data_IF_728582776927
#
_entry.id   IF_728582776927
#
_cell.length_a   1.000
_cell.length_b   1.000
_cell.length_c   1.000
_cell.angle_alpha   90.00
_cell.angle_beta   90.00
_cell.angle_gamma   90.00
#
_symmetry.space_group_name_H-M   'P 1'
#
loop_
_entity.id
_entity.type
_entity.pdbx_description
1 polymer ?
#
# COMPACT_ATOMS: atom_id res chain seq x y z
N UNK A 1 34.61 8.67 13.49
CA UNK A 1 33.88 9.44 14.36
C UNK A 1 32.61 8.25 15.34
N UNK A 2 32.81 8.94 16.30
CA UNK A 2 32.03 7.94 17.66
C UNK A 2 30.71 8.09 17.11
N UNK A 3 29.46 7.25 17.37
CA UNK A 3 28.54 6.85 17.99
C UNK A 3 27.87 7.30 19.08
N UNK A 4 26.64 7.88 18.85
CA UNK A 4 25.89 8.26 19.84
C UNK A 4 25.48 7.45 20.81
N UNK A 5 25.03 6.97 21.94
CA UNK A 5 24.54 5.81 22.66
C UNK A 5 23.75 6.24 23.90
N UNK A 6 22.65 6.16 24.47
CA UNK A 6 21.48 6.54 25.35
C UNK A 6 21.65 5.01 26.09
N UNK A 7 22.13 5.03 27.83
CA UNK A 7 21.52 3.72 28.29
C UNK A 7 20.80 4.21 29.46
N UNK A 8 19.63 4.02 29.97
CA UNK A 8 18.78 4.91 31.03
C UNK A 8 18.75 6.02 30.57
N UNK A 9 19.35 6.47 31.85
CA UNK A 9 19.92 8.39 31.52
C UNK A 9 21.28 8.67 31.53
N UNK A 10 22.14 7.48 30.73
CA UNK A 10 23.56 8.28 30.84
C UNK A 10 23.74 8.41 29.00
N UNK A 11 24.39 8.96 28.87
CA UNK A 11 24.92 9.60 27.16
C UNK A 11 26.46 9.29 26.73
N UNK A 12 26.38 8.45 25.88
CA UNK A 12 28.15 8.07 25.69
C UNK A 12 28.27 8.32 23.98
N UNK A 13 29.40 8.71 23.80
CA UNK A 13 30.48 8.89 22.36
C UNK A 13 30.70 7.86 22.33
N UNK A 14 31.14 7.27 21.65
CA UNK A 14 32.23 5.99 21.21
C UNK A 14 32.39 5.06 22.38
N UNK A 15 30.80 4.88 22.80
CA UNK A 15 31.17 4.17 24.03
C UNK A 15 31.41 4.82 25.24
N UNK A 16 32.00 6.01 25.36
CA UNK A 16 32.53 6.70 26.59
C UNK A 16 31.39 7.94 27.61
N UNK A 17 31.45 7.68 28.14
CA UNK A 17 29.71 8.61 28.62
C UNK A 17 30.43 9.59 28.92
N UNK A 18 29.95 10.56 28.29
CA UNK A 18 30.23 12.24 28.45
C UNK A 18 28.81 12.91 29.33
N UNK A 19 27.79 12.81 29.23
CA UNK A 19 26.81 13.31 30.30
C UNK A 19 25.63 12.11 30.90
N UNK A 20 24.73 12.72 31.49
CA UNK A 20 23.48 12.72 31.60
C UNK A 20 22.26 13.48 31.55
N UNK A 21 21.21 12.60 31.13
CA UNK A 21 19.51 13.18 30.62
C UNK A 21 18.72 13.31 31.47
N UNK A 22 18.01 14.00 31.38
CA UNK A 22 16.79 14.08 32.32
C UNK A 22 15.70 14.85 31.55
N UNK A 23 14.33 14.82 31.74
CA UNK A 23 13.19 15.48 30.85
C UNK A 23 13.30 14.75 29.49
N UNK A 24 12.29 16.02 28.75
CA UNK A 24 12.40 15.53 27.09
C UNK A 24 11.34 14.81 27.30
N UNK A 25 10.18 14.41 28.12
CA UNK A 25 8.92 13.63 28.33
C UNK A 25 7.65 15.06 29.20
N UNK A 26 6.34 14.36 28.27
CA UNK A 26 5.03 15.47 29.44
C UNK A 26 5.49 16.51 29.62
N UNK A 27 6.04 17.13 28.50
CA UNK A 27 5.95 18.49 28.30
C UNK A 27 6.89 19.17 29.31
N UNK A 28 8.21 18.29 29.41
CA UNK A 28 8.85 18.85 30.24
C UNK A 28 10.14 18.94 29.26
N UNK A 29 11.09 19.93 30.03
CA UNK A 29 12.11 20.50 28.48
C UNK A 29 13.38 19.14 28.86
N UNK A 30 13.85 19.15 27.95
CA UNK A 30 15.05 17.97 27.64
C UNK A 30 16.24 19.00 28.15
N UNK A 31 17.22 18.62 29.75
CA UNK A 31 18.41 18.64 29.72
C UNK A 31 19.30 17.73 29.72
N UNK A 32 20.40 18.00 29.12
CA UNK A 32 21.73 17.39 29.35
C UNK A 32 22.75 17.52 29.89
N UNK A 33 23.23 17.20 31.15
CA UNK A 33 24.34 18.12 31.47
C UNK A 33 25.45 17.01 31.22
N UNK A 34 26.41 18.15 30.73
CA UNK A 34 27.89 17.49 30.37
C UNK A 34 28.71 16.65 32.06
N UNK A 35 28.89 15.67 32.22
CA UNK A 35 29.75 15.39 33.49
C UNK A 35 31.50 15.37 33.17
N UNK A 36 31.68 15.16 32.11
CA UNK A 36 33.13 14.49 31.49
C UNK A 36 33.59 15.33 30.56
N UNK A 37 35.09 15.64 30.77
CA UNK A 37 36.53 16.13 29.79
C UNK A 37 35.92 15.60 28.49
N UNK A 38 35.30 14.09 28.83
CA UNK A 38 35.15 13.63 26.82
C UNK A 38 34.15 14.23 26.15
N UNK A 39 33.01 15.07 27.01
CA UNK A 39 32.21 15.46 26.18
C UNK A 39 32.82 16.89 25.59
N UNK A 40 33.79 16.74 24.38
CA UNK A 40 34.19 17.28 23.37
C UNK A 40 33.60 17.99 22.84
N UNK A 41 33.42 19.27 22.00
CA UNK A 41 33.08 20.01 20.92
C UNK A 41 32.37 18.78 19.72
N UNK A 42 33.14 17.64 19.38
CA UNK A 42 32.61 17.23 18.38
C UNK A 42 31.78 16.02 18.79
N UNK A 43 32.09 15.57 20.36
CA UNK A 43 30.77 14.58 20.64
C UNK A 43 29.37 15.14 21.04
N UNK A 44 29.31 16.56 21.25
CA UNK A 44 28.30 17.44 21.52
C UNK A 44 27.38 17.75 20.07
N UNK A 45 28.54 18.17 19.07
CA UNK A 45 27.35 18.47 17.70
C UNK A 45 26.91 16.94 17.68
N UNK A 46 27.77 15.81 17.41
CA UNK A 46 27.26 14.46 17.22
C UNK A 46 25.70 14.10 17.84
N UNK A 47 25.95 14.68 19.14
CA UNK A 47 24.65 14.31 19.89
C UNK A 47 23.52 15.77 19.18
N UNK A 48 23.85 16.42 19.15
CA UNK A 48 22.58 17.73 18.75
C UNK A 48 21.98 17.53 17.42
N UNK A 49 22.90 16.56 16.45
CA UNK A 49 22.45 15.71 15.01
C UNK A 49 21.45 14.37 15.01
N UNK A 50 21.73 13.55 16.81
CA UNK A 50 20.65 13.02 17.04
C UNK A 50 19.75 13.25 17.52
N UNK A 51 19.27 14.71 18.25
CA UNK A 51 18.46 14.60 19.14
C UNK A 51 16.60 14.93 17.95
N UNK A 52 15.87 14.02 18.08
CA UNK A 52 14.66 13.40 17.41
C UNK A 52 13.51 13.94 18.52
N UNK A 53 12.73 14.35 17.97
CA UNK A 53 11.00 15.33 18.33
C UNK A 53 10.01 14.09 18.08
N UNK A 54 9.20 13.41 18.92
CA UNK A 54 7.89 12.85 18.89
C UNK A 54 7.10 13.33 19.24
N UNK A 55 5.60 13.40 18.83
CA UNK A 55 4.55 13.46 18.86
C UNK A 55 3.70 12.52 18.79
N UNK A 56 2.38 11.71 19.82
CA UNK A 56 2.07 10.91 20.01
C UNK A 56 0.56 11.78 19.74
N UNK A 57 -0.02 13.23 19.63
CA UNK A 57 -1.11 14.19 19.04
C UNK A 57 -1.24 13.37 17.60
N UNK A 58 -2.26 12.59 17.29
CA UNK A 58 -3.34 13.00 16.38
C UNK A 58 -3.33 13.84 15.11
N UNK A 59 -3.59 15.21 15.74
CA UNK A 59 -3.34 16.12 14.94
C UNK A 59 -2.56 17.32 15.16
N UNK A 60 -0.93 16.74 15.30
CA UNK A 60 0.11 17.94 15.85
C UNK A 60 -0.22 19.39 14.85
N UNK A 61 0.41 20.22 15.39
CA UNK A 61 0.50 21.46 14.67
C UNK A 61 1.61 21.36 13.29
N UNK A 62 1.44 22.00 12.40
CA UNK A 62 2.55 21.81 11.50
C UNK A 62 3.71 22.20 11.97
N UNK A 63 4.05 23.00 12.76
CA UNK A 63 5.32 23.78 13.16
C UNK A 63 5.40 23.27 14.88
N UNK A 64 7.07 23.27 15.38
CA UNK A 64 6.91 23.64 16.42
C UNK A 64 8.51 24.23 16.41
N UNK A 65 8.81 25.12 17.54
CA UNK A 65 9.99 25.69 17.51
C UNK A 65 10.77 24.99 18.77
N UNK A 66 11.80 24.79 18.66
CA UNK A 66 12.65 24.48 20.09
C UNK A 66 13.86 24.94 19.88
N UNK A 67 13.75 25.87 21.44
CA UNK A 67 14.60 26.40 21.91
C UNK A 67 15.80 25.67 22.49
N UNK A 68 17.58 25.83 21.90
CA UNK A 68 18.57 25.48 22.18
C UNK A 68 19.17 26.24 23.13
N UNK A 69 19.41 25.40 24.27
CA UNK A 69 20.36 27.09 25.44
C UNK A 69 21.61 25.94 25.62
N UNK A 70 22.95 27.11 25.32
CA UNK A 70 24.32 25.62 26.14
C UNK A 70 25.02 26.65 27.01
N UNK A 71 24.65 26.22 28.27
CA UNK A 71 25.85 26.59 29.16
C UNK A 71 26.96 26.38 29.70
N UNK A 72 27.80 27.04 29.94
CA UNK A 72 29.94 26.77 30.37
C UNK A 72 29.61 25.55 31.42
N UNK A 73 28.51 26.58 32.63
CA UNK A 73 28.24 26.07 33.90
C UNK A 73 28.56 27.22 34.73
N UNK A 74 29.44 27.98 34.16
CA UNK A 74 29.82 29.24 35.06
C UNK A 74 28.91 30.63 35.42
N UNK A 75 27.62 30.11 35.16
CA UNK A 75 26.46 31.41 34.86
C UNK A 75 26.24 32.26 33.78
N UNK A 76 26.93 32.07 33.10
CA UNK A 76 26.74 32.25 30.96
C UNK A 76 25.90 31.38 30.65
N UNK A 77 25.11 31.76 29.77
CA UNK A 77 24.06 30.96 29.06
C UNK A 77 24.36 31.93 27.38
N UNK A 78 24.51 30.79 26.40
CA UNK A 78 24.50 30.97 25.00
C UNK A 78 22.78 32.18 25.25
N UNK A 79 22.56 32.76 23.78
CA UNK A 79 21.50 33.22 23.87
C UNK A 79 20.75 32.23 23.07
N UNK A 80 19.68 31.77 22.99
CA UNK A 80 18.64 30.71 22.67
C UNK A 80 18.99 30.72 21.24
N UNK A 81 19.61 29.67 20.65
CA UNK A 81 19.35 29.56 19.22
C UNK A 81 18.01 29.02 18.56
N UNK A 82 17.20 28.96 17.65
CA UNK A 82 16.22 28.39 17.61
C UNK A 82 15.88 27.55 16.43
N UNK A 83 15.32 26.10 16.53
CA UNK A 83 15.39 25.46 15.35
C UNK A 83 13.91 24.96 15.19
N UNK A 84 13.08 25.47 14.29
CA UNK A 84 11.89 25.16 13.54
C UNK A 84 11.87 23.78 13.04
N UNK A 85 11.27 23.00 13.63
CA UNK A 85 11.09 21.79 13.24
C UNK A 85 9.56 21.94 12.40
N UNK A 86 9.52 21.84 11.02
CA UNK A 86 8.64 21.38 10.85
C UNK A 86 8.18 19.42 10.46
N UNK A 87 6.52 19.67 11.36
CA UNK A 87 6.46 18.61 11.90
C UNK A 87 5.08 17.83 10.62
N UNK A 88 5.93 16.83 9.64
CA UNK A 88 4.90 16.34 8.89
C UNK A 88 3.90 14.98 9.61
N UNK A 89 2.66 14.62 9.84
CA UNK A 89 1.97 14.26 10.15
C UNK A 89 2.42 12.83 9.91
N UNK A 90 2.89 11.84 10.41
CA UNK A 90 2.85 10.30 9.85
C UNK A 90 1.50 10.15 9.09
N UNK A 91 1.67 8.98 8.63
CA UNK A 91 0.10 8.05 8.67
C UNK A 91 -0.63 7.38 9.70
N UNK A 92 0.12 7.38 10.71
CA UNK A 92 -0.41 7.09 11.85
C UNK A 92 -2.41 7.52 12.61
N UNK A 93 -2.52 8.89 11.80
CA UNK A 93 -3.80 9.01 11.46
C UNK A 93 -4.71 8.24 11.69
N UNK A 94 -6.18 7.62 12.33
CA UNK A 94 -7.04 7.22 11.91
C UNK A 94 -7.51 7.35 10.24
N UNK A 95 -7.84 6.43 9.97
CA UNK A 95 -7.94 6.58 8.26
C UNK A 95 -9.01 7.15 8.09
N UNK A 96 -8.44 8.01 7.20
CA UNK A 96 -9.81 9.32 6.65
C UNK A 96 -10.84 8.75 6.16
N UNK A 97 -11.64 8.63 6.57
CA UNK A 97 -12.89 8.42 5.83
C UNK A 97 -13.65 9.60 4.85
N UNK A 98 -13.09 9.21 3.42
CA UNK A 98 -13.70 9.83 2.43
C UNK A 98 -15.20 9.79 2.07
N UNK A 99 -16.06 10.58 1.04
CA UNK A 99 -17.22 10.16 0.95
C UNK A 99 -17.22 9.10 0.14
N UNK A 100 -18.60 8.09 0.17
CA UNK A 100 -18.55 7.01 -0.55
C UNK A 100 -18.97 7.76 -2.30
N UNK A 101 -18.54 7.04 -3.15
CA UNK A 101 -18.48 7.74 -4.57
C UNK A 101 -19.05 5.94 -5.56
N UNK A 102 -19.47 6.26 -6.30
CA UNK A 102 -20.18 5.50 -7.43
C UNK A 102 -18.74 5.13 -8.25
N UNK A 103 -18.27 3.70 -8.36
CA UNK A 103 -17.36 3.34 -9.60
C UNK A 103 -17.82 3.19 -10.84
N UNK A 104 -18.91 2.43 -10.93
CA UNK A 104 -19.06 2.61 -12.32
C UNK A 104 -19.81 3.54 -13.18
N UNK A 105 -19.43 3.93 -14.53
CA UNK A 105 -20.05 4.87 -14.99
C UNK A 105 -21.17 4.46 -15.72
N UNK A 106 -21.59 3.31 -15.75
CA UNK A 106 -22.92 2.39 -16.76
C UNK A 106 -23.64 2.40 -15.67
N UNK A 107 -25.18 2.80 -15.68
CA UNK A 107 -25.84 2.61 -14.42
C UNK A 107 -27.15 1.79 -14.67
N UNK A 108 -27.58 1.33 -16.01
CA UNK A 108 -28.59 0.54 -16.32
C UNK A 108 -28.31 -0.99 -15.53
N UNK A 109 -29.80 -1.42 -14.73
CA UNK A 109 -29.33 -2.83 -14.51
C UNK A 109 -28.65 -2.80 -13.30
N UNK A 110 -28.32 -4.21 -13.31
CA UNK A 110 -27.35 -4.07 -12.05
C UNK A 110 -25.93 -4.45 -11.91
N UNK A 111 -25.13 -4.02 -10.93
CA UNK A 111 -23.33 -4.38 -10.70
C UNK A 111 -23.51 -4.78 -9.59
N UNK A 112 -22.75 -6.10 -9.37
CA UNK A 112 -22.40 -6.50 -8.13
C UNK A 112 -21.17 -7.37 -8.00
N UNK A 113 -20.85 -7.81 -7.59
CA UNK A 113 -19.58 -8.33 -6.80
C UNK A 113 -18.25 -7.80 -6.99
N UNK A 114 -17.64 -7.11 -6.33
CA UNK A 114 -16.63 -5.82 -6.67
C UNK A 114 -15.74 -6.37 -6.22
N UNK A 115 -14.12 -6.86 -6.70
CA UNK A 115 -13.33 -6.59 -6.25
C UNK A 115 -12.26 -5.58 -6.41
N UNK A 116 -10.80 -5.28 -5.60
CA UNK A 116 -9.64 -4.30 -6.15
C UNK A 116 -8.76 -5.09 -5.50
N UNK A 117 -7.92 -4.20 -6.16
CA UNK A 117 -6.58 -4.13 -5.70
C UNK A 117 -5.76 -3.13 -5.88
N UNK A 118 -4.41 -2.96 -5.21
CA UNK A 118 -3.59 -2.02 -5.32
C UNK A 118 -2.35 -2.01 -6.34
N UNK A 119 -1.85 -1.27 -6.91
CA UNK A 119 -0.86 -1.54 -7.90
C UNK A 119 0.65 -1.32 -7.36
N UNK A 120 1.70 -1.40 -7.79
CA UNK A 120 2.96 -0.55 -7.84
C UNK A 120 3.20 0.35 -6.79
N UNK A 121 2.77 1.48 -7.63
CA UNK A 121 2.49 3.14 -8.07
C UNK A 121 1.70 3.54 -7.23
N UNK A 122 0.61 3.23 -6.34
CA UNK A 122 -0.17 3.01 -5.62
C UNK A 122 -1.36 3.58 -6.04
N UNK A 123 -1.85 3.37 -7.76
CA UNK A 123 -3.09 3.35 -8.02
C UNK A 123 -3.15 2.26 -7.65
N UNK A 124 -5.12 2.41 -8.45
CA UNK A 124 -6.21 0.66 -7.70
C UNK A 124 -6.53 0.37 -8.88
N UNK A 125 -7.23 -0.47 -8.87
CA UNK A 125 -8.45 -1.23 -9.98
C UNK A 125 -9.10 -1.82 -9.60
N UNK A 126 -10.54 -1.54 -9.46
CA UNK A 126 -11.71 -2.40 -9.16
C UNK A 126 -12.75 -2.89 -10.28
N UNK A 127 -12.71 -4.14 -10.27
CA UNK A 127 -13.34 -4.86 -11.25
C UNK A 127 -15.08 -5.05 -10.47
N UNK A 128 -16.18 -5.73 -11.35
CA UNK A 128 -17.21 -5.82 -11.15
C UNK A 128 -18.26 -6.49 -12.29
N UNK A 129 -19.04 -7.44 -11.81
CA UNK A 129 -20.03 -7.50 -12.92
C UNK A 129 -21.15 -6.79 -13.29
N UNK A 130 -21.53 -6.71 -14.52
CA UNK A 130 -22.59 -5.75 -14.66
C UNK A 130 -23.09 -6.64 -15.64
N UNK A 131 -24.77 -6.75 -15.39
CA UNK A 131 -25.77 -6.98 -16.32
C UNK A 131 -26.32 -5.95 -17.43
N UNK A 132 -25.83 -7.06 -18.46
CA UNK A 132 -26.28 -6.61 -19.57
C UNK A 132 -25.51 -5.74 -20.79
N UNK A 133 -24.97 -5.20 -20.08
CA UNK A 133 -23.64 -4.01 -20.58
C UNK A 133 -23.07 -4.56 -21.79
N UNK A 134 -22.43 -5.72 -21.91
CA UNK A 134 -21.76 -6.02 -22.91
C UNK A 134 -23.18 -6.64 -24.42
N UNK A 135 -24.02 -6.30 -24.09
CA UNK A 135 -25.41 -7.16 -24.79
C UNK A 135 -25.74 -8.36 -24.60
N UNK A 136 -25.35 -9.11 -23.63
CA UNK A 136 -25.52 -10.44 -23.51
C UNK A 136 -26.20 -10.58 -21.48
N UNK A 137 -25.70 -11.60 -20.79
CA UNK A 137 -25.87 -11.87 -19.56
C UNK A 137 -25.54 -10.78 -18.43
N UNK A 138 -24.26 -11.35 -17.63
CA UNK A 138 -23.09 -10.59 -17.22
C UNK A 138 -21.90 -10.88 -17.57
N UNK A 139 -21.20 -9.79 -17.24
CA UNK A 139 -20.01 -8.87 -18.29
C UNK A 139 -19.10 -8.82 -17.19
N UNK A 140 -17.42 -8.97 -16.87
CA UNK A 140 -16.87 -8.31 -16.56
C UNK A 140 -16.54 -7.16 -16.77
N UNK A 141 -16.17 -5.88 -15.90
CA UNK A 141 -16.22 -4.75 -15.80
C UNK A 141 -14.36 -4.29 -15.19
N UNK A 142 -14.16 -3.14 -15.26
CA UNK A 142 -13.01 -2.43 -14.60
C UNK A 142 -12.63 -1.22 -14.41
N UNK A 143 -12.91 -0.37 -13.41
CA UNK A 143 -11.92 1.32 -13.47
C UNK A 143 -10.60 1.11 -12.71
N UNK A 144 -9.98 1.96 -13.11
CA UNK A 144 -8.51 2.10 -12.76
C UNK A 144 -8.83 3.75 -12.01
N UNK A 145 -7.80 3.42 -10.53
CA UNK A 145 -8.52 4.63 -9.79
C UNK A 145 -6.70 5.49 -9.62
N UNK A 146 -6.63 6.72 -9.78
CA UNK A 146 -4.97 7.24 -9.11
C UNK A 146 -5.18 7.43 -7.29
N UNK A 147 -4.18 7.28 -7.06
CA UNK A 147 -4.05 7.12 -5.14
C UNK A 147 -4.70 8.18 -4.24
N UNK A 148 -5.27 9.30 -4.94
CA UNK A 148 -5.94 10.19 -4.79
C UNK A 148 -7.70 10.17 -5.21
N UNK A 149 -8.04 9.02 -5.90
CA UNK A 149 -9.44 8.86 -6.07
C UNK A 149 -9.97 8.67 -7.10
N UNK A 150 -8.97 9.79 -8.45
CA UNK A 150 -9.77 10.14 -9.67
C UNK A 150 -9.46 9.21 -10.46
N UNK A 151 -10.18 8.93 -11.49
CA UNK A 151 -10.44 7.74 -12.40
C UNK A 151 -9.69 7.86 -13.22
N UNK A 152 -8.70 6.97 -13.63
CA UNK A 152 -7.46 7.01 -14.87
C UNK A 152 -8.29 6.30 -16.17
N UNK A 153 -8.82 7.04 -17.29
CA UNK A 153 -9.43 6.40 -18.27
C UNK A 153 -11.36 6.34 -17.81
N UNK A 154 -11.65 5.87 -18.84
CA UNK A 154 -13.11 5.21 -18.63
C UNK A 154 -12.73 3.72 -18.14
N UNK A 155 -14.40 3.31 -17.58
CA UNK A 155 -14.43 1.82 -17.58
C UNK A 155 -14.24 1.03 -18.88
N UNK A 156 -13.84 -0.55 -18.67
CA UNK A 156 -13.58 -1.35 -19.63
C UNK A 156 -13.93 -2.37 -19.18
N UNK A 157 -14.48 -3.06 -20.69
CA UNK A 157 -14.76 -4.57 -20.49
C UNK A 157 -13.75 -5.40 -20.31
N UNK A 158 -13.56 -6.32 -18.85
CA UNK A 158 -12.60 -7.32 -19.25
C UNK A 158 -12.11 -8.35 -20.29
N UNK A 159 -13.83 -9.36 -20.14
CA UNK A 159 -14.02 -10.42 -20.53
C UNK A 159 -14.55 -10.11 -22.41
N UNK A 160 -13.32 -10.74 -23.40
CA UNK A 160 -13.66 -10.89 -24.87
C UNK A 160 -14.65 -11.39 -25.07
N UNK A 161 -15.15 -12.91 -24.48
CA UNK A 161 -16.09 -13.64 -24.77
C UNK A 161 -17.23 -13.26 -24.03
N UNK A 162 -18.38 -13.21 -24.70
CA UNK A 162 -19.97 -12.73 -24.04
C UNK A 162 -20.80 -13.50 -23.86
N UNK A 163 -20.58 -14.79 -24.68
CA UNK A 163 -21.71 -15.72 -24.59
C UNK A 163 -21.85 -16.64 -23.17
N UNK A 164 -22.71 -16.48 -22.47
CA UNK A 164 -23.44 -16.48 -20.84
C UNK A 164 -22.93 -15.73 -20.00
N UNK A 165 -23.20 -16.05 -19.13
CA UNK A 165 -22.33 -15.43 -17.56
C UNK A 165 -20.94 -15.22 -17.64
N UNK A 166 -20.72 -14.38 -16.99
CA UNK A 166 -19.01 -13.87 -16.27
C UNK A 166 -18.96 -13.44 -15.19
N UNK A 167 -18.57 -14.13 -14.11
CA UNK A 167 -18.86 -13.68 -13.08
C UNK A 167 -17.76 -13.81 -11.67
N UNK A 168 -17.93 -13.32 -10.93
CA UNK A 168 -16.43 -13.56 -9.34
C UNK A 168 -15.61 -13.26 -9.87
N UNK A 169 -15.37 -11.77 -10.42
CA UNK A 169 -14.14 -11.15 -10.45
C UNK A 169 -12.89 -11.34 -9.21
N UNK A 170 -11.81 -11.62 -9.44
CA UNK A 170 -10.74 -11.79 -8.64
C UNK A 170 -9.70 -10.75 -9.17
N UNK A 171 -8.69 -9.49 -8.71
CA UNK A 171 -7.63 -9.13 -8.91
C UNK A 171 -6.40 -9.10 -8.32
N UNK A 172 -5.00 -9.37 -8.83
CA UNK A 172 -3.79 -9.35 -8.38
C UNK A 172 -3.13 -8.38 -9.59
N UNK A 173 -2.96 -7.54 -8.34
CA UNK A 173 -1.52 -6.98 -8.68
C UNK A 173 0.37 -7.94 -9.51
N UNK A 174 0.38 -7.67 -10.16
CA UNK A 174 1.64 -7.88 -10.52
C UNK A 174 3.20 -7.35 -10.10
N UNK A 175 4.11 -8.51 -10.46
CA UNK A 175 5.19 -7.85 -9.94
C UNK A 175 5.71 -6.61 -11.28
N UNK A 176 5.31 -6.94 -12.71
CA UNK A 176 5.96 -6.12 -13.79
C UNK A 176 4.88 -4.33 -13.88
N UNK A 177 4.48 -4.53 -12.52
CA UNK A 177 3.25 -3.61 -12.28
C UNK A 177 1.62 -3.33 -13.33
N UNK A 178 2.13 -4.48 -13.99
CA UNK A 178 0.51 -4.90 -14.24
C UNK A 178 -0.42 -5.27 -13.61
N UNK A 179 -1.79 -6.07 -14.05
CA UNK A 179 -2.40 -6.94 -12.75
C UNK A 179 -2.99 -7.89 -14.02
N UNK A 180 -3.86 -8.75 -13.30
CA UNK A 180 -4.37 -9.79 -13.84
C UNK A 180 -5.90 -9.64 -13.15
N UNK A 181 -7.02 -9.82 -14.09
CA UNK A 181 -8.24 -10.35 -13.69
C UNK A 181 -8.36 -11.25 -13.99
N UNK A 182 -9.47 -12.39 -13.46
CA UNK A 182 -9.66 -13.73 -12.71
C UNK A 182 -11.13 -13.40 -13.28
N UNK A 183 -12.03 -14.58 -13.70
CA UNK A 183 -13.13 -14.65 -13.33
C UNK A 183 -13.62 -16.06 -13.75
N UNK A 184 -14.51 -16.22 -13.78
CA UNK A 184 -15.71 -17.66 -13.96
C UNK A 184 -16.56 -17.50 -15.17
N UNK A 185 -16.71 -18.35 -16.22
CA UNK A 185 -17.59 -17.98 -17.19
C UNK A 185 -18.06 -19.37 -17.59
N UNK A 186 -19.81 -19.20 -18.26
CA UNK A 186 -20.66 -20.37 -18.35
C UNK A 186 -21.43 -20.18 -19.47
N UNK A 187 -20.44 -19.72 -20.01
CA UNK A 187 -20.58 -19.64 -21.97
C UNK A 187 -20.72 -20.68 -22.74
N UNK A 188 -20.35 -22.33 -21.95
CA UNK A 188 -19.58 -23.17 -21.84
C UNK A 188 -18.55 -22.71 -23.36
N UNK A 189 -17.63 -21.67 -23.25
CA UNK A 189 -16.59 -21.65 -24.21
C UNK A 189 -15.19 -22.37 -24.26
N UNK A 190 -15.09 -22.98 -22.81
CA UNK A 190 -14.07 -24.09 -22.92
C UNK A 190 -14.36 -25.85 -23.13
N UNK A 191 -15.31 -25.74 -23.80
CA UNK A 191 -16.68 -26.62 -24.14
C UNK A 191 -17.40 -27.87 -22.97
N UNK A 192 -17.57 -27.30 -22.16
CA UNK A 192 -18.17 -27.63 -20.99
C UNK A 192 -18.64 -26.47 -19.92
N UNK A 193 -19.47 -27.05 -18.76
CA UNK A 193 -20.33 -26.08 -17.67
C UNK A 193 -19.53 -24.98 -17.70
N UNK A 194 -18.81 -24.30 -16.25
CA UNK A 194 -18.34 -23.45 -15.99
C UNK A 194 -17.19 -23.62 -16.37
N UNK A 195 -16.22 -22.51 -16.83
CA UNK A 195 -14.30 -22.72 -17.19
C UNK A 195 -14.02 -21.49 -16.50
N UNK A 196 -12.66 -21.26 -15.80
CA UNK A 196 -11.72 -20.34 -15.25
C UNK A 196 -11.27 -19.50 -16.36
N UNK A 197 -11.12 -18.29 -16.08
CA UNK A 197 -10.72 -17.72 -17.04
C UNK A 197 -9.85 -16.61 -16.59
N UNK A 198 -8.83 -15.51 -17.33
CA UNK A 198 -8.41 -14.84 -16.81
C UNK A 198 -7.73 -13.21 -17.95
N UNK A 199 -7.31 -12.34 -17.90
CA UNK A 199 -6.75 -11.08 -18.41
C UNK A 199 -5.66 -10.43 -17.87
N UNK A 200 -4.70 -10.57 -18.68
CA UNK A 200 -3.53 -9.66 -18.27
C UNK A 200 -3.60 -8.28 -18.90
N UNK A 201 -3.09 -7.12 -17.96
CA UNK A 201 -3.20 -5.52 -18.71
C UNK A 201 -2.02 -5.37 -17.76
N UNK A 202 -1.46 -4.23 -18.60
CA UNK A 202 0.08 -3.26 -18.20
C UNK A 202 -0.66 -2.48 -17.25
N UNK A 203 0.06 -1.89 -16.52
CA UNK A 203 0.10 -0.76 -15.20
C UNK A 203 -0.88 0.64 -15.86
N UNK A 204 -1.15 0.55 -17.76
CA UNK A 204 -1.75 1.51 -18.17
C UNK A 204 -3.60 1.38 -18.41
N UNK A 205 -3.67 -0.24 -17.92
CA UNK A 205 -4.90 -1.25 -18.48
C UNK A 205 -5.31 -1.54 -19.47
N UNK A 206 -4.25 -1.69 -20.46
CA UNK A 206 -3.83 -2.38 -21.58
C UNK A 206 -4.45 -3.64 -21.78
N UNK A 207 -4.49 -4.58 -22.60
CA UNK A 207 -4.97 -5.83 -22.07
C UNK A 207 -3.45 -6.12 -22.85
N UNK A 208 -2.60 -7.30 -22.68
CA UNK A 208 -1.42 -7.84 -22.50
C UNK A 208 -2.17 -9.28 -22.81
N UNK A 209 -1.35 -9.82 -24.70
CA UNK A 209 -2.32 -11.14 -25.18
C UNK A 209 -3.88 -11.03 -24.73
N UNK A 210 -3.91 -12.32 -25.44
CA UNK A 210 -5.11 -12.33 -25.24
C UNK A 210 -6.23 -13.28 -23.98
N UNK A 211 -7.66 -13.15 -23.90
CA UNK A 211 -7.94 -14.07 -22.54
C UNK A 211 -7.51 -15.04 -22.60
N UNK A 212 -7.38 -15.64 -21.28
CA UNK A 212 -6.58 -17.11 -21.30
C UNK A 212 -7.74 -17.87 -20.24
N UNK A 213 -7.98 -19.36 -21.05
CA UNK A 213 -8.42 -20.02 -19.97
C UNK A 213 -7.02 -20.75 -19.26
N UNK A 214 -7.65 -20.93 -17.98
CA UNK A 214 -6.87 -21.46 -17.03
C UNK A 214 -6.89 -22.68 -16.47
N UNK A 215 -7.75 -23.17 -16.83
CA UNK A 215 -7.89 -24.66 -16.50
C UNK A 215 -7.94 -25.64 -18.14
N UNK A 216 -6.85 -26.91 -17.67
CA UNK A 216 -6.71 -27.34 -18.64
C UNK A 216 -7.44 -28.93 -18.49
N UNK A 217 -8.30 -29.25 -17.34
CA UNK A 217 -9.50 -30.17 -17.79
C UNK A 217 -10.72 -29.56 -17.83
N UNK A 218 -11.32 -29.91 -18.95
CA UNK A 218 -12.42 -28.55 -19.35
C UNK A 218 -13.55 -29.13 -19.07
N UNK A 219 -13.73 -30.89 -18.28
CA UNK A 219 -14.99 -31.11 -18.60
C UNK A 219 -15.76 -31.15 -17.22
N UNK A 220 -16.90 -30.86 -17.11
CA UNK A 220 -17.68 -30.79 -15.93
C UNK A 220 -17.50 -29.06 -15.84
N UNK A 221 -17.49 -28.57 -14.49
CA UNK A 221 -17.55 -26.99 -13.92
C UNK A 221 -16.54 -26.38 -13.12
N UNK A 222 -16.11 -25.85 -13.48
CA UNK A 222 -14.88 -24.94 -12.80
C UNK A 222 -14.97 -23.66 -12.37
N UNK A 223 -15.28 -23.32 -11.17
CA UNK A 223 -15.74 -22.10 -10.44
C UNK A 223 -14.77 -21.63 -9.39
N UNK A 224 -15.04 -20.32 -8.49
CA UNK A 224 -14.29 -19.87 -7.71
C UNK A 224 -13.04 -19.54 -8.07
N UNK A 225 -13.03 -19.08 -8.88
CA UNK A 225 -11.57 -18.86 -9.45
C UNK A 225 -10.76 -17.60 -8.51
N UNK A 226 -9.96 -17.79 -8.46
CA UNK A 226 -8.96 -17.29 -7.60
C UNK A 226 -7.52 -16.52 -8.36
N UNK A 227 -6.82 -15.43 -7.67
CA UNK A 227 -5.90 -15.22 -8.70
C UNK A 227 -4.73 -14.50 -6.69
N UNK A 228 -3.35 -15.40 -7.43
CA UNK A 228 -2.34 -14.56 -6.36
C UNK A 228 -1.20 -14.16 -7.56
N UNK A 229 -0.22 -13.24 -7.21
CA UNK A 229 0.99 -12.64 -7.78
C UNK A 229 2.18 -13.69 -7.00
N UNK A 230 3.52 -13.70 -7.24
CA UNK A 230 4.36 -14.15 -7.36
C UNK A 230 5.76 -13.27 -8.27
N UNK A 231 6.72 -13.25 -7.98
CA UNK A 231 7.81 -13.17 -8.86
C UNK A 231 8.13 -13.46 -9.83
N UNK A 232 7.98 -12.85 -10.62
CA UNK A 232 7.66 -13.44 -12.17
C UNK A 232 6.48 -14.03 -12.41
N UNK A 233 5.37 -13.91 -12.23
CA UNK A 233 4.15 -14.61 -12.85
C UNK A 233 2.90 -14.37 -11.81
N UNK A 234 1.88 -15.03 -12.12
CA UNK A 234 0.35 -15.50 -11.22
C UNK A 234 0.72 -16.96 -10.83
N UNK A 235 -0.21 -17.19 -9.85
CA UNK A 235 -0.85 -18.50 -9.64
C UNK A 235 -2.44 -18.14 -9.60
N UNK A 236 -3.06 -19.34 -10.52
CA UNK A 236 -4.49 -19.58 -10.46
C UNK A 236 -4.96 -20.62 -9.23
N UNK A 237 -6.29 -20.58 -8.92
CA UNK A 237 -6.75 -21.56 -8.37
C UNK A 237 -8.44 -21.70 -8.53
N UNK A 238 -9.14 -22.91 -8.58
CA UNK A 238 -10.37 -22.99 -8.74
C UNK A 238 -10.55 -24.01 -8.24
N UNK A 239 -12.03 -24.78 -7.93
CA UNK A 239 -12.96 -25.91 -7.73
C UNK A 239 -13.18 -26.01 -9.05
N UNK A 240 -13.63 -27.86 -9.26
CA UNK A 240 -14.00 -28.60 -9.52
C UNK A 240 -15.45 -28.98 -9.01
N UNK A 241 -15.70 -28.54 -7.62
CA UNK A 241 -16.74 -29.29 -7.22
C UNK A 241 -16.54 -30.27 -5.77
N UNK A 242 -14.94 -30.84 -6.33
CA UNK A 242 -14.63 -32.04 -5.64
C UNK A 242 -13.29 -31.57 -4.49
N UNK A 243 -12.47 -31.49 -5.92
CA UNK A 243 -11.07 -30.59 -5.57
C UNK A 243 -10.53 -29.22 -5.73
N UNK A 244 -9.74 -28.77 -5.24
CA UNK A 244 -8.77 -27.61 -5.50
C UNK A 244 -8.12 -28.09 -6.58
N UNK A 245 -7.75 -27.18 -7.81
CA UNK A 245 -6.68 -27.21 -8.34
C UNK A 245 -5.97 -25.73 -8.62
N UNK A 246 -4.34 -25.78 -8.68
CA UNK A 246 -3.58 -24.77 -9.30
C UNK A 246 -2.92 -24.90 -10.33
N UNK A 247 -2.64 -23.63 -10.70
CA UNK A 247 -1.88 -23.46 -12.38
C UNK A 247 -1.10 -22.21 -11.98
N UNK A 248 0.55 -22.31 -12.41
CA UNK A 248 0.77 -21.16 -12.37
C UNK A 248 1.14 -20.63 -13.95
N UNK A 249 1.35 -19.16 -13.62
CA UNK A 249 1.53 -18.58 -15.00
C UNK A 249 2.49 -18.05 -15.51
N UNK A 250 3.68 -17.70 -16.12
CA UNK A 250 4.88 -16.58 -16.17
C UNK A 250 4.51 -15.37 -16.68
N UNK A 251 4.62 -14.00 -16.13
CA UNK A 251 4.73 -12.85 -16.84
C UNK A 251 5.31 -12.87 -18.33
N UNK A 252 5.73 -13.57 -19.20
CA UNK A 252 6.46 -13.98 -20.50
C UNK A 252 5.40 -13.50 -21.74
#
# INVERSE_FOLDING_TARGET
>A
AGQIGVAGNTVRYGGVEIGTISGGANGTNLRIDFTSTAATVEAVEALIERLGYANSDASPNASRTLGLRVSDGDGASSNPNTITITVTPSLDAAPRVWAEEVVNTYTPSTQEWPAAATLADGSYVVAWISSGQDGNSWGIYAQRFANNGEALGAEFRVNTLVNGEQSWPQIAALSDGGFVISWQDNGGNDGSGWGSYAQRFDAAGSPQGAQLLLNTTTSGTQYHTNVASYPGGFAAVWSNGSDIYLQRFDNA
#
